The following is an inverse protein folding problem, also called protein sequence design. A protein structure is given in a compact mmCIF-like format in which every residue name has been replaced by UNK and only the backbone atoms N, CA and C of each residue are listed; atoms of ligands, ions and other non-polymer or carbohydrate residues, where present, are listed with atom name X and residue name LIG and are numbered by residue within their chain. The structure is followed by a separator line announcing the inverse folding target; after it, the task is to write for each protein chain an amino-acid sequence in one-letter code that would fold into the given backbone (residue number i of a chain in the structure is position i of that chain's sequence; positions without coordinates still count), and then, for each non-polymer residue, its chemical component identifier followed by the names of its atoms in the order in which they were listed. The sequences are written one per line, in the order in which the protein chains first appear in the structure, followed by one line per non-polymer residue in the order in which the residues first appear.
data_IF_532065718849
#
_entry.id   IF_532065718849
#
_cell.length_a   1.000
_cell.length_b   1.000
_cell.length_c   1.000
_cell.angle_alpha   90.00
_cell.angle_beta   90.00
_cell.angle_gamma   90.00
#
_symmetry.space_group_name_H-M   'P 1'
#
loop_
_entity.id
_entity.type
_entity.pdbx_description
1 polymer ?
#
# COMPACT_ATOMS: atom_id res chain seq x y z
N UNK A 1 12.62 2.64 -2.90
CA UNK A 1 12.34 0.98 -2.91
C UNK A 1 11.66 0.81 -4.17
N UNK A 2 11.78 -0.10 -4.39
CA UNK A 2 11.26 -1.13 -6.15
C UNK A 2 10.15 -1.05 -6.03
N UNK A 3 9.10 -0.87 -6.98
CA UNK A 3 7.95 -1.00 -7.14
C UNK A 3 7.33 -2.68 -6.62
N UNK A 4 6.63 -2.74 -6.39
CA UNK A 4 5.74 -3.88 -6.25
C UNK A 4 5.99 -4.86 -7.36
N UNK A 5 6.30 -6.16 -7.70
CA UNK A 5 6.17 -6.74 -9.11
C UNK A 5 5.45 -7.78 -8.89
N UNK A 6 3.92 -8.45 -9.25
CA UNK A 6 3.40 -9.85 -9.49
C UNK A 6 4.29 -10.30 -10.39
N UNK A 7 4.60 -12.15 -9.41
CA UNK A 7 5.19 -12.92 -9.61
C UNK A 7 4.25 -14.12 -9.97
N UNK A 8 4.15 -14.82 -11.50
CA UNK A 8 3.08 -16.24 -11.09
C UNK A 8 3.76 -16.64 -11.36
N UNK A 9 4.27 -18.06 -10.82
CA UNK A 9 4.90 -19.68 -10.64
C UNK A 9 3.84 -20.26 -10.61
N UNK A 10 3.79 -21.62 -11.80
CA UNK A 10 3.18 -22.94 -12.16
C UNK A 10 3.09 -24.06 -10.85
N UNK A 11 3.91 -24.08 -9.84
CA UNK A 11 4.19 -24.65 -8.78
C UNK A 11 3.79 -23.56 -7.56
N UNK A 12 4.54 -22.73 -7.35
CA UNK A 12 4.13 -21.89 -5.95
C UNK A 12 2.95 -20.44 -5.83
N UNK A 13 2.17 -20.89 -6.75
CA UNK A 13 1.10 -19.92 -6.75
C UNK A 13 1.37 -18.11 -7.06
N UNK A 14 0.58 -16.89 -6.98
CA UNK A 14 0.88 -15.64 -7.53
C UNK A 14 1.92 -15.57 -6.24
N UNK A 15 2.92 -14.74 -6.35
CA UNK A 15 3.35 -13.95 -5.07
C UNK A 15 3.64 -12.30 -5.86
N UNK A 16 3.63 -11.42 -4.70
CA UNK A 16 3.84 -10.33 -4.85
C UNK A 16 5.33 -9.80 -3.90
N UNK A 17 6.27 -9.12 -4.97
CA UNK A 17 7.43 -8.89 -4.10
C UNK A 17 8.05 -7.31 -4.43
N UNK A 18 8.75 -6.92 -3.69
CA UNK A 18 9.44 -5.71 -3.17
C UNK A 18 10.80 -5.57 -2.66
N UNK A 19 11.75 -4.90 -2.80
CA UNK A 19 12.77 -4.52 -2.27
C UNK A 19 12.81 -2.97 -1.81
N UNK A 20 13.04 -2.85 -0.38
CA UNK A 20 13.57 -2.05 0.35
C UNK A 20 14.80 -1.81 0.51
N UNK A 21 15.12 -0.52 0.64
CA UNK A 21 17.01 -0.47 1.60
C UNK A 21 16.54 -0.27 2.61
N UNK A 22 18.22 -0.05 3.64
CA UNK A 22 17.97 -0.43 5.15
C UNK A 22 16.87 0.39 5.57
N UNK A 23 17.13 1.40 4.97
CA UNK A 23 16.75 2.89 6.19
C UNK A 23 15.01 2.94 5.79
N UNK A 24 14.44 2.02 4.49
CA UNK A 24 13.22 2.11 4.16
C UNK A 24 12.27 1.30 5.09
N UNK A 25 13.75 0.16 5.31
CA UNK A 25 13.02 -1.13 6.23
C UNK A 25 12.23 -0.69 7.79
N UNK A 26 13.74 0.10 8.20
CA UNK A 26 13.43 0.34 8.91
C UNK A 26 12.36 1.76 9.78
N UNK A 27 12.25 2.70 8.75
CA UNK A 27 11.41 3.49 8.72
C UNK A 27 9.95 2.81 8.53
N UNK A 28 9.59 1.93 7.53
CA UNK A 28 8.27 1.12 7.68
C UNK A 28 8.19 0.02 8.94
N UNK A 29 9.23 -0.26 9.79
CA UNK A 29 8.98 -0.88 10.82
C UNK A 29 8.47 -0.17 12.14
N UNK A 30 9.22 1.00 12.51
CA UNK A 30 8.97 2.56 13.61
C UNK A 30 7.61 2.71 13.43
N UNK A 31 6.90 2.92 11.24
CA UNK A 31 5.75 3.32 11.48
C UNK A 31 5.28 2.46 11.85
N UNK A 32 4.64 0.89 11.59
CA UNK A 32 3.92 0.19 12.09
C UNK A 32 3.68 0.31 13.71
N UNK A 33 5.02 0.17 14.30
CA UNK A 33 5.26 -0.04 15.88
C UNK A 33 4.49 1.21 16.74
N UNK A 34 4.79 2.51 15.87
CA UNK A 34 4.23 3.55 16.26
C UNK A 34 2.88 3.51 16.39
N UNK A 35 2.04 2.92 15.36
CA UNK A 35 -0.04 2.88 15.02
C UNK A 35 -0.23 1.97 15.77
N UNK A 36 1.00 0.28 16.41
CA UNK A 36 0.45 -0.22 17.23
C UNK A 36 0.58 0.14 18.52
N UNK A 37 1.56 0.74 18.75
CA UNK A 37 1.57 1.42 20.35
C UNK A 37 0.14 2.21 20.48
N UNK A 38 -0.53 2.93 19.74
CA UNK A 38 -1.24 3.76 19.56
C UNK A 38 -2.80 3.40 19.91
N UNK A 39 -2.68 1.96 19.11
CA UNK A 39 -3.93 1.29 19.21
C UNK A 39 -3.94 0.24 20.49
N UNK A 40 -2.38 -0.02 20.89
CA UNK A 40 -2.97 -1.01 22.16
C UNK A 40 -2.87 0.31 23.49
N UNK A 41 -2.63 1.36 23.27
CA UNK A 41 -2.85 2.43 24.42
C UNK A 41 -4.33 2.81 24.14
N UNK A 42 -5.14 2.94 23.37
CA UNK A 42 -6.65 2.84 23.43
C UNK A 42 -7.22 1.74 23.95
N UNK A 43 -6.99 0.27 23.26
CA UNK A 43 -7.35 -0.76 24.24
C UNK A 43 -7.16 -0.42 25.75
N UNK A 44 -5.92 -0.18 26.57
CA UNK A 44 -5.41 -0.60 27.78
C UNK A 44 -6.32 0.48 28.37
N UNK A 45 -6.66 1.93 27.89
CA UNK A 45 -7.36 3.04 28.62
C UNK A 45 -9.06 2.70 28.64
N UNK A 46 -9.66 1.58 27.70
CA UNK A 46 -10.87 2.15 27.59
C UNK A 46 -11.27 1.18 29.01
N UNK A 47 -12.82 2.09 29.40
CA UNK A 47 -13.01 1.84 30.78
C UNK A 47 -13.46 0.20 30.98
N UNK A 48 -13.02 -0.18 32.59
CA UNK A 48 -13.88 -1.48 33.30
C UNK A 48 -14.98 -1.61 33.23
N UNK A 49 -16.18 -1.90 31.95
CA UNK A 49 -17.33 -1.62 32.89
C UNK A 49 -17.79 -2.70 34.07
N UNK A 50 -18.40 -2.86 34.88
CA UNK A 50 -18.65 -3.63 36.25
C UNK A 50 -19.66 -5.04 35.20
N UNK A 51 -20.23 -4.49 34.28
CA UNK A 51 -21.21 -5.08 33.49
C UNK A 51 -20.09 -6.35 32.03
N UNK A 52 -19.17 -5.65 32.21
CA UNK A 52 -17.84 -6.24 31.30
C UNK A 52 -17.58 -7.78 31.97
N UNK A 53 -17.66 -7.15 33.32
CA UNK A 53 -16.68 -8.18 34.40
C UNK A 53 -17.85 -9.64 34.79
N UNK A 54 -19.06 -9.25 34.32
CA UNK A 54 -20.51 -10.14 35.31
C UNK A 54 -20.34 -10.90 33.59
N UNK A 55 -20.73 -9.93 32.16
CA UNK A 55 -20.57 -10.65 31.04
C UNK A 55 -19.48 -11.67 30.08
N UNK A 56 -18.33 -11.16 30.68
CA UNK A 56 -17.02 -11.71 29.66
C UNK A 56 -17.26 -10.44 28.46
N UNK A 57 -18.01 -9.94 28.31
CA UNK A 57 -17.66 -8.44 26.74
C UNK A 57 -16.34 -7.37 27.11
N UNK A 58 -15.45 -7.68 26.49
CA UNK A 58 -15.05 -6.48 26.99
C UNK A 58 -15.57 -4.95 26.24
N UNK A 59 -15.84 -4.42 27.42
CA UNK A 59 -16.35 -2.74 26.90
C UNK A 59 -15.45 -1.96 26.67
N UNK A 60 -15.77 -1.04 24.93
CA UNK A 60 -14.65 -0.51 24.61
C UNK A 60 -15.02 1.03 24.99
N UNK A 61 -14.11 2.11 24.41
CA UNK A 61 -14.25 3.50 24.82
C UNK A 61 -15.99 4.19 23.94
N UNK A 62 -16.56 4.85 25.06
CA UNK A 62 -18.18 5.25 24.32
C UNK A 62 -17.34 6.48 23.48
N UNK A 63 -16.54 6.94 23.88
CA UNK A 63 -16.14 8.26 22.76
C UNK A 63 -15.05 8.11 22.19
N UNK A 64 -15.02 9.18 20.53
CA UNK A 64 -14.32 8.72 19.63
C UNK A 64 -12.46 8.83 20.14
N UNK A 65 -11.68 8.95 19.75
CA UNK A 65 -10.36 8.92 19.69
C UNK A 65 -10.45 10.70 20.12
N UNK A 66 -9.37 10.79 20.63
CA UNK A 66 -9.04 12.61 21.25
C UNK A 66 -7.96 12.79 20.04
N UNK A 67 -7.09 11.73 20.04
CA UNK A 67 -6.16 11.94 18.74
C UNK A 67 -6.96 11.74 17.43
N UNK A 68 -6.33 13.02 16.70
CA UNK A 68 -6.75 13.08 15.34
C UNK A 68 -6.38 11.64 14.31
N UNK A 69 -4.94 11.45 14.59
CA UNK A 69 -4.68 10.31 14.08
C UNK A 69 -4.86 8.94 14.29
N UNK A 70 -5.26 9.17 15.09
CA UNK A 70 -6.14 7.56 15.53
C UNK A 70 -7.86 7.54 15.33
N UNK A 71 -8.02 8.84 15.31
CA UNK A 71 -9.71 8.89 14.81
C UNK A 71 -9.42 8.89 13.19
N UNK A 72 -8.72 9.12 12.74
CA UNK A 72 -8.54 8.83 10.89
C UNK A 72 -8.70 7.78 11.04
N UNK A 73 -7.76 6.33 11.80
CA UNK A 73 -8.00 4.98 11.53
C UNK A 73 -9.16 4.74 12.02
N UNK A 74 -9.78 4.86 12.74
CA UNK A 74 -10.98 4.08 13.80
C UNK A 74 -11.77 4.84 12.92
N UNK A 75 -13.27 3.93 12.68
CA UNK A 75 -14.55 4.36 12.66
C UNK A 75 -15.40 5.36 13.26
N UNK A 76 -15.91 6.39 13.13
CA UNK A 76 -16.83 7.35 13.47
C UNK A 76 -17.74 6.88 14.34
N UNK A 77 -17.94 5.56 13.46
CA UNK A 77 -19.51 5.05 13.80
C UNK A 77 -20.64 6.07 13.88
N UNK A 78 -20.61 6.50 12.51
CA UNK A 78 -21.58 7.87 12.01
C UNK A 78 -21.27 7.19 10.94
N UNK A 79 -22.47 7.29 9.92
CA UNK A 79 -22.97 7.38 8.31
C UNK A 79 -22.89 8.59 8.05
N UNK A 80 -22.11 8.81 6.94
CA UNK A 80 -22.65 10.71 6.32
C UNK A 80 -23.48 10.58 5.77
N UNK A 81 -23.98 11.90 6.83
CA UNK A 81 -25.29 12.31 6.32
C UNK A 81 -26.93 10.89 6.87
N UNK A 82 -26.70 10.60 7.75
CA UNK A 82 -27.34 9.90 8.75
C UNK A 82 -28.17 11.44 9.48
N UNK A 83 -29.63 10.22 10.12
CA UNK A 83 -29.74 10.98 11.55
C UNK A 83 -29.09 10.61 12.42
N UNK A 84 -28.47 11.46 13.19
CA UNK A 84 -28.10 11.41 13.91
C UNK A 84 -28.66 10.86 15.73
N UNK A 85 -28.80 9.43 15.92
CA UNK A 85 -29.37 9.13 16.97
C UNK A 85 -28.36 9.50 18.31
N UNK A 86 -28.75 10.38 19.19
CA UNK A 86 -27.85 10.33 20.36
C UNK A 86 -28.04 8.77 21.17
N UNK A 87 -26.31 8.58 21.40
CA UNK A 87 -25.92 7.29 21.81
C UNK A 87 -25.64 6.07 21.37
N UNK A 88 -26.05 6.33 19.35
CA UNK A 88 -25.89 5.27 18.98
C UNK A 88 -24.64 4.74 18.46
N UNK A 89 -23.61 5.63 18.30
CA UNK A 89 -22.41 5.67 17.45
C UNK A 89 -22.11 5.26 19.32
N UNK A 90 -21.73 5.91 20.14
CA UNK A 90 -21.31 4.90 21.24
C UNK A 90 -21.39 3.87 21.72
N UNK A 91 -22.47 3.28 21.82
CA UNK A 91 -22.80 1.80 21.89
C UNK A 91 -21.91 0.96 20.55
N UNK A 92 -22.06 1.17 19.40
CA UNK A 92 -21.63 0.80 18.53
C UNK A 92 -19.90 0.76 18.75
N UNK A 93 -19.62 1.89 19.10
CA UNK A 93 -17.89 1.81 18.95
C UNK A 93 -17.49 0.99 19.96
N UNK A 94 -18.10 1.12 21.74
CA UNK A 94 -18.46 0.01 22.40
C UNK A 94 -18.14 -1.80 22.51
N UNK A 95 -19.17 -1.77 21.39
CA UNK A 95 -19.23 -3.37 21.07
C UNK A 95 -18.81 -3.76 19.69
N UNK A 96 -18.40 -2.80 18.69
CA UNK A 96 -17.01 -3.03 17.76
C UNK A 96 -15.80 -3.09 18.06
N UNK A 97 -15.01 -1.56 18.68
CA UNK A 97 -14.52 -1.08 17.77
C UNK A 97 -12.64 -2.25 18.88
N UNK A 98 -12.89 -2.73 19.44
CA UNK A 98 -11.97 -3.87 20.24
C UNK A 98 -11.28 -4.68 19.15
N UNK A 99 -12.56 -5.02 18.52
CA UNK A 99 -12.43 -6.40 17.55
C UNK A 99 -12.03 -5.62 16.12
N UNK A 100 -12.62 -4.65 15.64
CA UNK A 100 -11.22 -3.59 14.40
C UNK A 100 -10.15 -3.42 14.85
N UNK A 101 -10.01 -3.20 16.37
CA UNK A 101 -8.40 -2.79 17.00
C UNK A 101 -7.46 -3.88 17.08
N UNK A 102 -8.08 -5.31 17.19
CA UNK A 102 -7.69 -6.30 16.88
C UNK A 102 -7.19 -6.60 15.13
N UNK A 103 -7.94 -6.59 14.33
CA UNK A 103 -7.63 -6.50 13.17
C UNK A 103 -6.72 -5.51 12.85
N UNK A 104 -6.61 -4.60 13.19
CA UNK A 104 -5.77 -3.66 12.71
C UNK A 104 -3.97 -4.20 12.87
N UNK A 105 -4.26 -4.33 14.79
CA UNK A 105 -2.97 -5.12 14.95
C UNK A 105 -2.84 -6.18 14.54
N UNK A 106 -3.30 -7.24 14.09
CA UNK A 106 -2.76 -8.39 13.28
C UNK A 106 -2.51 -8.11 11.91
N UNK A 107 -3.05 -7.17 11.00
CA UNK A 107 -2.74 -6.51 9.87
C UNK A 107 -1.16 -6.16 10.50
N UNK A 108 -0.85 -5.04 11.30
CA UNK A 108 0.52 -4.43 10.88
C UNK A 108 0.92 -5.51 11.88
N UNK A 109 1.31 -6.65 12.69
CA UNK A 109 1.69 -7.85 12.96
C UNK A 109 2.58 -8.33 11.76
N UNK A 110 1.68 -8.32 10.87
CA UNK A 110 2.35 -9.15 9.66
C UNK A 110 3.39 -8.04 8.73
N UNK A 111 3.67 -6.48 8.98
CA UNK A 111 4.65 -5.89 8.34
C UNK A 111 5.60 -6.54 9.42
N UNK A 112 5.34 -6.52 10.09
CA UNK A 112 6.45 -6.41 11.52
C UNK A 112 7.31 -8.34 11.13
N UNK A 113 6.43 -9.33 11.01
CA UNK A 113 6.83 -10.50 10.75
C UNK A 113 7.74 -10.49 9.63
N UNK A 114 7.43 -9.52 8.10
CA UNK A 114 8.25 -9.51 6.81
C UNK A 114 9.81 -8.53 7.08
N UNK A 115 9.41 -7.67 8.33
CA UNK A 115 10.57 -6.67 8.32
C UNK A 115 11.64 -6.49 9.39
N UNK A 116 10.52 -7.39 10.47
CA UNK A 116 11.56 -7.12 12.07
C UNK A 116 13.26 -7.30 12.26
N UNK A 117 13.56 -7.51 13.17
CA UNK A 117 15.19 -7.98 13.20
C UNK A 117 15.80 -9.00 12.50
N UNK A 118 15.24 -10.24 12.54
CA UNK A 118 15.43 -11.34 11.34
C UNK A 118 14.70 -11.02 10.08
N UNK A 119 13.68 -9.96 9.86
CA UNK A 119 13.01 -9.98 8.52
C UNK A 119 14.55 -9.52 7.49
N UNK A 120 13.82 -9.23 5.95
CA UNK A 120 14.60 -9.10 4.64
C UNK A 120 13.69 -8.16 4.60
N UNK A 121 14.89 -7.04 3.86
CA UNK A 121 14.72 -6.07 3.10
C UNK A 121 14.02 -6.58 1.52
N UNK A 122 14.19 -8.16 1.30
CA UNK A 122 13.04 -8.42 0.25
C UNK A 122 12.02 -8.50 0.94
N UNK A 123 11.31 -8.12 0.52
CA UNK A 123 9.63 -8.61 0.78
C UNK A 123 8.76 -9.48 -0.17
N UNK A 124 7.74 -10.17 0.11
CA UNK A 124 7.25 -11.21 -0.45
C UNK A 124 6.14 -11.93 -0.34
N UNK A 125 5.18 -11.41 -0.34
CA UNK A 125 3.81 -11.91 0.11
C UNK A 125 3.21 -13.11 -0.76
N UNK A 126 2.47 -13.55 -0.12
CA UNK A 126 1.36 -14.24 -0.23
C UNK A 126 0.60 -13.69 -0.88
N UNK A 127 -0.37 -14.39 -1.87
CA UNK A 127 -2.20 -14.24 -2.40
C UNK A 127 -3.22 -13.63 -1.16
N UNK A 128 -2.55 -14.46 -0.08
CA UNK A 128 -3.41 -14.03 1.16
C UNK A 128 -2.95 -12.81 2.02
N UNK A 129 -1.74 -12.75 1.91
CA UNK A 129 -1.20 -11.86 2.69
C UNK A 129 -0.97 -10.44 2.04
N UNK A 130 -2.05 -10.32 1.23
CA UNK A 130 -1.65 -8.95 0.19
C UNK A 130 -2.24 -7.87 0.57
N UNK A 131 -3.37 -8.19 1.07
CA UNK A 131 -5.00 -7.34 1.33
C UNK A 131 -4.26 -7.12 3.07
N UNK A 132 -4.23 -8.02 3.94
CA UNK A 132 -4.13 -7.31 5.60
C UNK A 132 -2.69 -6.39 4.97
N UNK A 133 -1.83 -6.44 4.67
CA UNK A 133 -0.51 -5.67 3.98
C UNK A 133 -1.03 -4.47 3.46
N UNK A 134 -1.71 -4.26 2.69
CA UNK A 134 -2.30 -3.07 2.45
C UNK A 134 -3.01 -2.38 3.07
N UNK A 135 -4.22 -3.37 3.78
CA UNK A 135 -4.75 -2.37 4.87
C UNK A 135 -4.07 -1.83 6.12
N UNK A 136 -2.57 -2.53 6.86
CA UNK A 136 -1.54 -1.89 7.00
C UNK A 136 -0.86 -1.12 6.63
N UNK A 137 -0.49 -0.79 5.60
CA UNK A 137 -0.31 0.16 4.86
C UNK A 137 -0.80 1.61 5.05
N UNK A 138 -2.30 1.13 4.45
CA UNK A 138 -3.27 2.43 4.41
C UNK A 138 -3.77 3.05 6.23
N UNK A 139 -3.44 2.30 7.15
CA UNK A 139 -3.53 2.57 8.81
C UNK A 139 -2.53 3.23 9.06
N UNK A 140 -1.18 2.67 8.39
CA UNK A 140 0.36 3.59 8.39
C UNK A 140 0.09 5.08 8.02
N UNK A 141 -0.25 4.93 6.92
CA UNK A 141 -0.07 6.28 5.80
C UNK A 141 -0.89 7.08 6.27
N UNK A 142 -2.55 6.86 6.95
CA UNK A 142 -3.46 7.94 7.40
C UNK A 142 -2.88 8.10 8.62
N UNK A 143 -2.84 7.58 9.32
CA UNK A 143 -2.55 7.79 10.88
C UNK A 143 -0.92 9.14 10.62
N UNK A 144 0.19 8.62 9.94
CA UNK A 144 1.25 8.92 9.20
C UNK A 144 0.90 10.74 8.63
N UNK A 145 -0.02 10.64 7.87
CA UNK A 145 -0.97 11.91 6.90
C UNK A 145 -1.16 12.93 8.34
N UNK A 146 -2.13 12.58 9.50
CA UNK A 146 -2.50 13.33 10.03
C UNK A 146 -1.43 14.08 11.17
N UNK A 147 -0.37 12.70 11.48
CA UNK A 147 0.83 13.44 12.20
C UNK A 147 1.55 14.35 11.92
N UNK A 148 1.45 14.33 10.85
CA UNK A 148 2.95 15.10 9.68
C UNK A 148 1.59 16.79 8.89
N UNK A 149 0.61 17.18 9.72
CA UNK A 149 0.19 18.00 9.44
C UNK A 149 0.25 19.35 9.66
N UNK A 150 0.73 19.09 10.96
CA UNK A 150 1.74 20.58 11.05
C UNK A 150 2.45 21.09 10.51
N UNK A 151 3.49 20.12 10.08
CA UNK A 151 4.50 20.35 9.18
C UNK A 151 4.21 20.34 7.42
N UNK A 152 2.85 19.69 7.00
CA UNK A 152 2.78 20.18 6.03
C UNK A 152 1.68 21.56 5.47
N UNK A 153 1.22 21.98 6.44
CA UNK A 153 1.08 23.10 6.51
C UNK A 153 2.05 23.86 6.86
N UNK A 154 2.97 24.07 7.26
CA UNK A 154 4.31 25.11 7.45
C UNK A 154 4.45 25.68 8.97
N UNK A 155 3.75 24.92 9.61
CA UNK A 155 3.72 25.28 11.28
C UNK A 155 4.77 24.92 12.24
N UNK A 156 6.04 24.05 11.19
CA UNK A 156 7.54 23.34 11.75
C UNK A 156 8.69 24.28 10.65
N UNK A 157 9.54 23.52 10.66
CA UNK A 157 11.22 24.37 10.33
C UNK A 157 11.01 23.36 9.00
N UNK A 158 12.12 23.87 8.56
CA UNK A 158 11.78 23.34 6.69
C UNK A 158 12.40 21.80 6.71
N UNK A 159 13.30 21.33 7.32
CA UNK A 159 13.47 20.20 7.86
C UNK A 159 12.12 19.34 8.25
N UNK A 160 11.61 19.31 8.62
CA UNK A 160 10.46 18.79 9.27
C UNK A 160 9.13 18.78 8.04
N UNK A 161 9.26 19.95 7.87
CA UNK A 161 8.41 19.67 5.95
C UNK A 161 8.42 19.40 5.07
N UNK A 162 10.13 18.98 4.64
CA UNK A 162 10.59 18.35 3.27
C UNK A 162 10.44 16.47 4.35
N UNK A 163 10.89 16.14 5.48
CA UNK A 163 10.64 14.83 5.78
C UNK A 163 9.60 14.45 6.14
N UNK A 164 8.61 15.58 6.31
CA UNK A 164 6.68 14.54 6.17
C UNK A 164 6.15 14.55 4.60
N UNK A 165 6.70 15.43 3.64
CA UNK A 165 6.27 15.51 2.17
C UNK A 165 6.84 14.20 1.70
N UNK A 166 8.52 13.51 2.06
CA UNK A 166 9.15 12.39 2.00
C UNK A 166 8.41 11.14 2.17
N UNK A 167 8.20 11.23 3.40
CA UNK A 167 7.27 10.24 4.42
C UNK A 167 6.08 9.72 3.87
N UNK A 168 5.48 10.80 3.67
CA UNK A 168 3.99 10.84 3.28
C UNK A 168 3.91 10.32 1.72
N UNK A 169 4.71 10.87 0.71
CA UNK A 169 4.96 10.58 -0.52
C UNK A 169 5.37 8.90 -0.55
N UNK A 170 6.59 8.65 -0.12
CA UNK A 170 6.57 7.12 -0.08
C UNK A 170 5.83 6.42 0.63
N UNK A 171 4.77 6.51 1.73
CA UNK A 171 3.80 5.65 1.72
C UNK A 171 2.81 5.38 0.85
N UNK A 172 2.30 6.30 0.01
CA UNK A 172 1.46 6.83 -1.05
C UNK A 172 2.24 5.72 -2.24
N UNK A 173 3.60 5.44 -2.38
CA UNK A 173 4.10 4.77 -3.26
C UNK A 173 3.94 4.00 -3.16
N UNK A 174 4.66 3.26 -1.56
CA UNK A 174 4.40 1.64 -1.50
C UNK A 174 3.39 1.68 -1.57
N UNK A 175 1.64 1.97 -0.96
CA UNK A 175 0.73 1.63 -1.46
C UNK A 175 0.14 1.43 -2.76
N UNK A 176 0.27 2.34 -4.00
CA UNK A 176 0.04 2.22 -5.02
C UNK A 176 0.42 1.33 -5.93
N UNK A 177 2.05 1.12 -5.83
CA UNK A 177 2.93 0.12 -6.59
C UNK A 177 2.59 -1.05 -6.37
N UNK A 178 1.77 -1.86 -4.90
CA UNK A 178 1.43 -2.79 -4.96
C UNK A 178 0.24 -2.77 -5.55
N UNK A 179 -1.37 -1.90 -5.37
CA UNK A 179 -2.41 -2.04 -5.90
C UNK A 179 -2.38 -1.99 -7.54
N UNK A 180 -1.36 -1.28 -8.55
CA UNK A 180 -0.58 -1.40 -9.53
C UNK A 180 -0.38 -3.24 -9.63
N UNK A 181 0.81 -3.50 -9.01
CA UNK A 181 1.19 -5.46 -9.32
C UNK A 181 -0.39 -6.03 -9.18
N UNK A 182 -1.11 -5.94 -8.43
CA UNK A 182 -2.47 -6.56 -8.29
C UNK A 182 -3.02 -6.27 -9.69
N UNK A 183 -3.13 -5.64 -10.00
CA UNK A 183 -3.75 -5.42 -11.15
C UNK A 183 -3.29 -5.31 -12.47
N UNK A 184 -1.88 -5.96 -12.51
CA UNK A 184 -1.07 -6.64 -13.36
C UNK A 184 -0.64 -5.13 -14.55
N UNK A 185 -0.86 -3.71 -13.83
CA UNK A 185 -1.09 -2.88 -14.30
C UNK A 185 0.62 -2.47 -14.30
N UNK A 186 1.96 -2.12 -15.80
CA UNK A 186 3.46 -1.89 -15.46
C UNK A 186 3.53 -0.71 -14.39
N UNK A 187 4.48 -0.61 -13.80
CA UNK A 187 5.44 0.49 -12.42
C UNK A 187 4.90 1.70 -13.49
N UNK A 188 4.71 2.59 -13.14
CA UNK A 188 4.23 4.45 -13.51
C UNK A 188 5.33 4.65 -13.98
N UNK A 189 6.72 4.70 -13.88
CA UNK A 189 7.52 4.76 -14.40
C UNK A 189 7.92 4.01 -16.03
N UNK A 190 7.24 2.79 -16.28
CA UNK A 190 6.70 2.62 -17.61
C UNK A 190 5.90 3.72 -18.17
N UNK A 191 5.14 3.95 -17.77
CA UNK A 191 4.11 4.68 -18.49
C UNK A 191 4.24 5.76 -18.80
N UNK A 192 5.19 7.02 -18.17
CA UNK A 192 5.56 7.90 -18.60
C UNK A 192 6.75 7.73 -20.40
N UNK A 193 6.66 7.06 -20.64
CA UNK A 193 7.52 6.32 -22.33
C UNK A 193 6.76 5.13 -23.01
N UNK A 194 5.92 5.67 -23.40
CA UNK A 194 4.85 4.94 -24.10
C UNK A 194 5.37 4.34 -25.83
N UNK A 195 6.46 4.74 -25.84
CA UNK A 195 7.53 4.43 -27.05
C UNK A 195 8.76 3.69 -26.47
N UNK A 196 8.61 3.39 -25.63
CA UNK A 196 9.70 2.16 -24.57
C UNK A 196 9.81 0.78 -25.17
N UNK A 197 10.34 0.18 -26.27
CA UNK A 197 10.69 -0.75 -26.96
C UNK A 197 9.77 -1.91 -26.15
N UNK A 198 8.93 -2.52 -26.62
CA UNK A 198 7.89 -3.80 -26.51
C UNK A 198 8.58 -4.84 -26.51
N UNK A 199 9.37 -5.47 -25.94
CA UNK A 199 10.17 -6.83 -26.03
C UNK A 199 9.63 -8.04 -27.08
N UNK A 200 8.29 -7.86 -27.40
CA UNK A 200 7.52 -8.80 -27.52
C UNK A 200 7.04 -9.42 -28.86
N UNK A 201 7.95 -8.94 -29.92
CA UNK A 201 7.78 -9.13 -30.99
C UNK A 201 8.71 -9.65 -31.79
N UNK A 202 9.51 -10.59 -31.91
CA UNK A 202 10.48 -11.29 -32.34
C UNK A 202 9.69 -12.11 -33.56
N UNK A 203 10.35 -10.87 -35.16
CA UNK A 203 9.78 -11.82 -36.29
C UNK A 203 8.79 -10.88 -36.80
N UNK A 204 9.36 -9.89 -37.99
CA UNK A 204 8.86 -9.88 -38.96
C UNK A 204 9.97 -8.52 -39.85
N UNK A 205 10.71 -9.79 -40.70
CA UNK A 205 11.86 -9.52 -41.32
C UNK A 205 11.95 -10.36 -42.70
N UNK A 206 11.20 -11.15 -43.23
CA UNK A 206 11.63 -12.42 -44.12
C UNK A 206 10.34 -11.99 -45.34
N UNK A 207 11.06 -12.24 -46.32
CA UNK A 207 10.65 -12.45 -47.88
C UNK A 207 9.53 -11.53 -48.01
N UNK A 208 9.37 -10.89 -49.76
CA UNK A 208 9.44 -11.83 -50.66
C UNK A 208 9.95 -10.42 -51.95
N UNK A 209 10.37 -11.37 -52.68
CA UNK A 209 10.49 -10.52 -54.26
C UNK A 209 10.36 -12.12 -55.38
N UNK A 210 10.22 -12.29 -56.32
CA UNK A 210 9.96 -11.10 -57.01
C UNK A 210 9.24 -11.80 -58.41
N UNK A 211 8.07 -11.05 -59.25
CA UNK A 211 7.88 -11.30 -60.27
C UNK A 211 7.18 -10.20 -61.29
N UNK A 212 7.15 -10.27 -62.66
CA UNK A 212 6.71 -9.62 -63.39
C UNK A 212 7.12 -8.11 -64.48
N UNK A 213 7.59 -8.51 -65.61
CA UNK A 213 7.59 -8.37 -66.92
C UNK A 213 6.92 -7.39 -67.12
N UNK A 214 7.16 -6.23 -68.47
CA UNK A 214 8.46 -6.69 -69.62
C UNK A 214 8.08 -5.15 -70.51
N UNK A 215 9.40 -4.80 -71.05
CA UNK A 215 9.66 -3.72 -71.60
C UNK A 215 11.25 -4.24 -72.80
N UNK A 216 10.82 -3.94 -74.14
CA UNK A 216 11.91 -4.27 -75.12
C UNK A 216 12.82 -3.38 -75.54
N UNK A 217 14.05 -3.71 -75.61
CA UNK A 217 14.91 -2.55 -76.81
C UNK A 217 16.08 -2.74 -76.52
N UNK A 218 16.82 -3.87 -77.40
CA UNK A 218 18.08 -3.22 -78.17
C UNK A 218 19.05 -3.48 -77.81
N UNK A 219 20.03 -4.10 -77.77
CA UNK A 219 21.79 -4.29 -78.11
C UNK A 219 22.44 -2.91 -78.33
N UNK A 220 24.00 -3.68 -78.31
CA UNK A 220 25.18 -4.62 -77.58
C UNK A 220 26.50 -3.25 -77.49
N UNK A 221 27.73 -3.98 -77.17
CA UNK A 221 28.95 -3.59 -76.72
C UNK A 221 29.10 -3.00 -75.59
N UNK A 222 30.32 -3.12 -74.95
CA UNK A 222 31.19 -4.67 -75.17
C UNK A 222 31.97 -4.12 -73.74
N UNK A 223 32.79 -5.46 -73.56
CA UNK A 223 34.78 -5.05 -72.81
C UNK A 223 35.02 -4.28 -71.76
N UNK A 224 34.70 -5.10 -70.71
CA UNK A 224 36.26 -5.46 -70.05
C UNK A 224 36.28 -6.18 -68.94
#
# INVERSE_FOLDING_TARGET
MEPWKKKTGMLRGTRFVTQLNPLERETLGNCAATVADALMERVRTAPKDELAELTGMASGHSEPPSSPALARILPDFFADGAEEVEGDAALTRQLNETDIIKSKLMNLALIAEHIGPDGSVNITLSQEEVQPWLSAINDVRNYYHELCQPALHGLEGPDRVDAAKELTSWLAFHQDSLLRAMRGEPPAEMMDNPDGDDPQNPDEGRGEGPEGQHGPGNRPTGEF
#
